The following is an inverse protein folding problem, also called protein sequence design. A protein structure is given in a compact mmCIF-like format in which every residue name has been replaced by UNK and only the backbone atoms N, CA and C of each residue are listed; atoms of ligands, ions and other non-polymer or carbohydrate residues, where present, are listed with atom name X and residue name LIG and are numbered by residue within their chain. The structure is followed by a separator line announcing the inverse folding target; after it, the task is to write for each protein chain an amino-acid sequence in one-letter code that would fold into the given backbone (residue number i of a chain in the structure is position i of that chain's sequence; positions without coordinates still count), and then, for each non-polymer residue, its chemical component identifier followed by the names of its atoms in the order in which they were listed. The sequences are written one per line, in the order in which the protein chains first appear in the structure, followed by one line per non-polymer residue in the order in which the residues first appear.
data_IF_667625061223
#
_entry.id   IF_667625061223
#
_cell.length_a   1.000
_cell.length_b   1.000
_cell.length_c   1.000
_cell.angle_alpha   90.00
_cell.angle_beta   90.00
_cell.angle_gamma   90.00
#
_symmetry.space_group_name_H-M   'P 1'
#
loop_
_entity.id
_entity.type
_entity.pdbx_description
1 polymer ?
#
# COMPACT_ATOMS: atom_id res chain seq x y z
N UNK A 1 -36.79 93.41 -36.07
CA UNK A 1 -36.55 91.67 -36.65
C UNK A 1 -34.88 91.35 -36.64
N UNK A 2 -34.17 91.19 -35.79
CA UNK A 2 -32.78 90.98 -35.73
C UNK A 2 -32.05 90.29 -35.19
N UNK A 3 -32.37 89.07 -34.24
CA UNK A 3 -31.77 88.48 -33.80
C UNK A 3 -31.60 86.60 -34.03
N UNK A 4 -32.13 86.33 -35.03
CA UNK A 4 -32.24 85.31 -35.46
C UNK A 4 -31.06 85.04 -36.21
N UNK A 5 -30.46 85.79 -36.98
CA UNK A 5 -29.26 85.51 -38.13
C UNK A 5 -27.49 85.39 -37.55
N UNK A 6 -27.51 85.63 -36.03
CA UNK A 6 -26.44 85.88 -35.13
C UNK A 6 -26.08 84.33 -34.95
N UNK A 7 -27.17 83.81 -34.16
CA UNK A 7 -27.33 82.48 -33.52
C UNK A 7 -26.88 81.37 -34.56
N UNK A 8 -27.74 81.46 -36.04
CA UNK A 8 -27.30 80.67 -36.84
C UNK A 8 -25.45 80.33 -37.56
N UNK A 9 -25.52 82.04 -37.74
CA UNK A 9 -23.95 82.38 -38.08
C UNK A 9 -22.79 81.48 -37.34
N UNK A 10 -22.69 81.63 -35.91
CA UNK A 10 -22.09 81.58 -34.72
C UNK A 10 -21.84 79.91 -34.19
N UNK A 11 -23.55 78.85 -35.25
CA UNK A 11 -23.24 77.57 -35.32
C UNK A 11 -22.50 76.75 -35.98
N UNK A 12 -23.13 77.77 -37.30
CA UNK A 12 -21.82 77.56 -39.02
C UNK A 12 -20.59 77.31 -38.81
N UNK A 13 -19.71 78.57 -38.11
CA UNK A 13 -18.32 78.96 -38.07
C UNK A 13 -18.07 77.44 -36.48
N UNK A 14 -18.68 77.38 -35.48
CA UNK A 14 -18.57 76.51 -35.10
C UNK A 14 -18.49 74.74 -35.27
N UNK A 15 -19.47 74.73 -36.28
CA UNK A 15 -19.06 73.40 -36.99
C UNK A 15 -18.38 73.35 -38.14
N UNK A 16 -17.46 74.21 -38.68
CA UNK A 16 -16.99 74.50 -39.88
C UNK A 16 -15.29 74.25 -39.36
N UNK A 17 -15.27 75.30 -38.11
CA UNK A 17 -13.74 75.13 -37.41
C UNK A 17 -13.71 73.77 -36.40
N UNK A 18 -14.40 72.86 -36.86
CA UNK A 18 -14.52 71.44 -36.12
C UNK A 18 -14.17 69.82 -37.20
N UNK A 19 -13.93 70.61 -38.19
CA UNK A 19 -13.22 69.05 -39.28
C UNK A 19 -12.18 69.45 -39.96
N UNK A 20 -11.10 70.42 -39.21
CA UNK A 20 -9.85 70.60 -39.67
C UNK A 20 -9.25 69.42 -39.03
N UNK A 21 -8.57 68.43 -39.83
CA UNK A 21 -7.54 67.45 -39.81
C UNK A 21 -7.37 66.48 -38.63
N UNK A 22 -8.16 65.46 -38.36
CA UNK A 22 -7.96 64.29 -38.12
C UNK A 22 -7.50 63.48 -39.61
N UNK A 23 -6.54 63.10 -39.57
CA UNK A 23 -5.98 62.61 -40.43
C UNK A 23 -6.30 60.98 -40.05
N UNK A 24 -6.51 60.16 -39.92
CA UNK A 24 -6.30 58.93 -39.32
C UNK A 24 -4.88 58.56 -40.31
N UNK A 25 -3.76 58.35 -38.86
CA UNK A 25 -2.53 57.79 -38.80
C UNK A 25 -2.82 56.40 -39.26
N UNK A 26 -2.46 55.54 -40.26
CA UNK A 26 -2.76 53.87 -40.49
C UNK A 26 -1.59 53.84 -39.30
N UNK A 27 -1.80 52.76 -38.38
CA UNK A 27 -1.06 52.24 -37.67
C UNK A 27 0.40 51.35 -38.48
N UNK A 28 1.45 52.21 -38.24
CA UNK A 28 2.52 51.55 -39.16
C UNK A 28 3.19 50.57 -38.02
N UNK A 29 2.82 49.30 -38.22
CA UNK A 29 3.36 47.99 -37.22
C UNK A 29 4.49 47.94 -38.01
N UNK A 30 5.64 48.34 -37.23
CA UNK A 30 7.00 48.11 -36.62
C UNK A 30 7.44 46.80 -36.26
N UNK A 31 7.56 45.81 -37.90
CA UNK A 31 8.17 44.70 -37.77
C UNK A 31 9.86 44.29 -37.49
N UNK A 32 9.93 43.84 -35.77
CA UNK A 32 11.19 43.63 -35.88
C UNK A 32 11.80 42.68 -36.41
N UNK A 33 12.46 42.87 -37.38
CA UNK A 33 13.34 42.47 -38.55
C UNK A 33 14.71 42.36 -37.41
N UNK A 34 15.51 40.65 -38.10
CA UNK A 34 16.81 40.61 -37.63
C UNK A 34 17.81 40.09 -38.98
N UNK A 35 19.42 40.49 -38.59
CA UNK A 35 20.34 40.11 -39.46
C UNK A 35 20.42 38.81 -39.76
N UNK A 36 20.44 38.08 -40.77
CA UNK A 36 20.84 36.48 -40.92
C UNK A 36 21.99 36.18 -40.65
N UNK A 37 22.65 35.33 -40.00
CA UNK A 37 23.65 34.73 -39.15
C UNK A 37 24.44 34.00 -40.23
N UNK A 38 23.79 33.85 -41.01
CA UNK A 38 24.03 32.49 -42.37
C UNK A 38 25.06 33.02 -43.53
N UNK A 39 26.33 33.02 -43.75
CA UNK A 39 27.64 33.53 -44.54
C UNK A 39 27.11 32.15 -45.86
N UNK A 40 27.44 32.90 -46.97
CA UNK A 40 27.58 32.09 -48.25
C UNK A 40 29.33 32.38 -48.76
N UNK A 41 30.04 31.61 -48.80
CA UNK A 41 31.27 31.96 -49.31
C UNK A 41 31.87 30.66 -50.35
N UNK A 42 32.50 31.01 -51.68
CA UNK A 42 32.46 30.66 -52.86
C UNK A 42 33.60 29.73 -52.34
N UNK A 43 33.88 28.91 -53.45
CA UNK A 43 35.03 28.27 -53.61
C UNK A 43 35.51 28.11 -54.83
N UNK A 44 36.51 28.86 -54.61
CA UNK A 44 37.70 28.96 -55.91
C UNK A 44 38.43 28.17 -56.54
N UNK A 45 38.91 28.34 -57.36
CA UNK A 45 40.06 27.20 -58.52
C UNK A 45 41.69 27.71 -58.17
N UNK A 46 42.04 29.05 -57.46
CA UNK A 46 42.47 29.12 -57.06
C UNK A 46 42.81 30.42 -56.13
N UNK A 47 43.96 30.80 -55.64
CA UNK A 47 44.79 31.56 -54.24
C UNK A 47 44.16 33.03 -54.49
N UNK A 48 42.76 33.63 -55.03
CA UNK A 48 42.46 35.12 -55.42
C UNK A 48 41.21 35.11 -56.00
N UNK A 49 40.62 36.43 -56.28
CA UNK A 49 39.47 36.79 -56.78
C UNK A 49 39.28 36.67 -58.21
N UNK A 50 40.51 36.47 -58.71
CA UNK A 50 40.72 36.34 -59.93
C UNK A 50 40.18 34.84 -60.48
N UNK A 51 40.54 33.99 -59.46
CA UNK A 51 40.14 32.58 -59.78
C UNK A 51 38.81 32.27 -60.27
N UNK A 52 38.34 31.34 -61.14
CA UNK A 52 36.68 30.79 -61.39
C UNK A 52 36.46 30.51 -59.99
N UNK A 53 35.09 30.51 -59.89
CA UNK A 53 34.15 29.88 -58.95
C UNK A 53 34.09 28.67 -59.32
N UNK A 54 34.15 27.98 -58.45
CA UNK A 54 33.91 26.19 -58.36
C UNK A 54 32.69 25.77 -57.84
N UNK A 55 32.14 26.67 -56.69
CA UNK A 55 31.24 26.50 -56.02
C UNK A 55 30.71 27.78 -55.55
N UNK A 56 29.65 28.25 -55.71
CA UNK A 56 28.83 29.65 -55.98
C UNK A 56 28.58 30.52 -54.47
N UNK A 57 28.19 29.07 -53.44
CA UNK A 57 27.85 29.72 -52.11
C UNK A 57 28.12 28.49 -50.81
N UNK A 58 29.03 28.09 -50.38
CA UNK A 58 29.05 27.30 -49.18
C UNK A 58 28.43 27.59 -48.35
N UNK A 59 27.37 27.14 -47.53
CA UNK A 59 26.84 27.67 -46.43
C UNK A 59 27.67 27.89 -45.66
N UNK A 60 27.23 28.40 -44.32
CA UNK A 60 27.51 28.18 -43.16
C UNK A 60 27.52 26.58 -42.58
N UNK A 61 28.42 26.33 -41.69
CA UNK A 61 28.48 24.77 -41.31
C UNK A 61 28.67 23.82 -42.19
N UNK A 62 28.81 23.97 -43.46
CA UNK A 62 29.09 23.02 -44.25
C UNK A 62 30.44 22.44 -43.70
N UNK A 63 30.63 20.96 -43.90
CA UNK A 63 31.55 20.20 -43.57
C UNK A 63 32.85 19.96 -44.38
N UNK A 64 33.85 20.23 -44.00
CA UNK A 64 35.02 20.70 -45.05
C UNK A 64 36.28 19.69 -44.59
N UNK A 65 37.26 18.84 -45.07
CA UNK A 65 37.88 18.56 -44.81
C UNK A 65 39.24 19.61 -45.59
N UNK A 66 40.25 20.16 -44.72
CA UNK A 66 41.77 20.88 -45.33
C UNK A 66 42.28 20.28 -45.64
N UNK A 67 43.50 20.55 -46.76
CA UNK A 67 44.26 19.83 -47.09
C UNK A 67 45.47 20.36 -47.01
N UNK A 68 45.34 22.34 -47.63
CA UNK A 68 46.69 22.80 -47.75
C UNK A 68 46.57 23.71 -47.08
N UNK A 69 47.55 24.77 -46.26
CA UNK A 69 47.23 25.98 -45.71
C UNK A 69 48.20 26.89 -46.01
N UNK A 70 47.67 28.21 -46.91
CA UNK A 70 48.70 29.42 -47.00
C UNK A 70 48.87 30.42 -46.43
N UNK A 71 49.49 30.74 -44.97
CA UNK A 71 49.55 32.00 -44.28
C UNK A 71 49.92 33.56 -44.89
N UNK A 72 50.43 33.18 -46.12
CA UNK A 72 50.70 34.36 -47.34
C UNK A 72 49.78 34.74 -47.81
N UNK A 73 48.99 34.37 -48.60
CA UNK A 73 47.59 34.31 -49.17
C UNK A 73 46.41 34.49 -48.69
N UNK A 74 46.42 33.97 -47.56
CA UNK A 74 45.50 33.84 -46.31
C UNK A 74 44.27 32.95 -47.11
N UNK A 75 44.35 31.61 -47.88
CA UNK A 75 44.18 31.01 -48.81
C UNK A 75 44.09 29.69 -48.44
N UNK A 76 42.90 28.85 -47.78
CA UNK A 76 43.30 27.08 -47.69
C UNK A 76 42.66 26.38 -48.90
N UNK A 77 43.46 25.60 -49.10
CA UNK A 77 42.82 24.52 -49.94
C UNK A 77 41.79 23.01 -49.38
N UNK A 78 41.10 22.98 -49.82
CA UNK A 78 39.60 22.07 -49.14
C UNK A 78 39.23 21.38 -50.14
N UNK A 79 38.49 20.02 -49.19
CA UNK A 79 37.86 19.10 -50.11
C UNK A 79 36.81 19.01 -49.33
N UNK A 80 35.30 19.20 -50.32
CA UNK A 80 34.31 18.75 -49.98
C UNK A 80 34.29 16.97 -49.79
N UNK A 81 32.94 16.72 -49.43
CA UNK A 81 32.25 15.33 -49.73
C UNK A 81 32.08 14.83 -50.31
N UNK A 82 31.73 15.35 -51.43
CA UNK A 82 31.83 14.94 -52.85
C UNK A 82 33.19 14.72 -54.11
N UNK A 83 33.78 15.31 -53.08
CA UNK A 83 35.25 15.10 -53.93
C UNK A 83 35.91 16.52 -54.51
N UNK A 84 35.02 17.51 -54.87
CA UNK A 84 35.34 18.51 -55.20
C UNK A 84 36.11 19.00 -54.36
N UNK A 85 37.54 19.63 -55.15
CA UNK A 85 38.22 20.51 -54.41
C UNK A 85 38.37 21.81 -54.85
N UNK A 86 38.63 23.04 -53.87
CA UNK A 86 39.01 24.31 -54.06
C UNK A 86 39.81 24.92 -53.15
N UNK A 87 40.12 26.26 -53.35
CA UNK A 87 40.31 27.17 -52.45
C UNK A 87 39.17 28.18 -51.92
N UNK A 88 39.58 28.83 -50.54
CA UNK A 88 38.22 29.43 -49.50
C UNK A 88 39.64 29.92 -48.68
N UNK A 89 39.30 31.15 -48.01
CA UNK A 89 39.79 32.09 -47.18
C UNK A 89 39.61 31.37 -46.15
N UNK A 90 41.05 31.33 -45.47
CA UNK A 90 41.30 30.87 -44.19
C UNK A 90 40.20 31.82 -43.04
N UNK A 91 39.81 32.74 -43.19
CA UNK A 91 39.01 33.29 -42.17
C UNK A 91 37.27 33.45 -42.19
N UNK A 92 36.87 32.70 -43.02
CA UNK A 92 35.92 31.69 -42.87
C UNK A 92 35.88 30.22 -42.39
N UNK A 93 37.13 29.50 -41.96
CA UNK A 93 37.34 28.15 -41.67
C UNK A 93 37.15 28.37 -40.35
N UNK A 94 36.33 27.51 -39.76
CA UNK A 94 36.44 27.09 -38.05
C UNK A 94 36.68 25.72 -37.93
N UNK A 95 37.53 25.46 -36.66
CA UNK A 95 37.86 24.30 -35.79
C UNK A 95 36.59 23.64 -35.32
N UNK A 96 35.61 24.57 -34.97
CA UNK A 96 34.51 23.89 -34.31
C UNK A 96 33.08 24.16 -34.78
N UNK A 97 32.28 23.72 -34.49
CA UNK A 97 31.07 23.62 -35.51
C UNK A 97 30.62 24.84 -35.31
N UNK A 98 29.27 25.84 -36.54
CA UNK A 98 28.71 27.02 -36.16
C UNK A 98 27.55 26.88 -35.18
N UNK A 99 27.71 28.14 -34.47
CA UNK A 99 26.77 28.00 -33.38
C UNK A 99 25.29 27.47 -33.91
N UNK A 100 24.98 27.64 -35.10
CA UNK A 100 23.22 26.91 -35.27
C UNK A 100 23.50 25.33 -34.94
N UNK A 101 24.63 24.76 -35.30
CA UNK A 101 24.80 23.57 -35.20
C UNK A 101 24.67 23.09 -33.62
N UNK A 102 25.67 23.94 -32.89
CA UNK A 102 26.10 23.36 -31.45
C UNK A 102 24.57 23.89 -31.01
N UNK A 103 23.95 24.48 -30.99
CA UNK A 103 22.84 25.22 -30.63
C UNK A 103 21.29 23.77 -30.54
N UNK A 104 21.86 23.35 -32.12
CA UNK A 104 20.52 22.41 -32.53
C UNK A 104 21.00 21.21 -31.46
N UNK A 105 22.46 20.58 -31.45
CA UNK A 105 22.64 19.15 -30.62
C UNK A 105 22.67 19.75 -29.44
N UNK A 106 22.85 20.81 -28.62
CA UNK A 106 22.35 20.77 -27.36
C UNK A 106 20.81 21.10 -27.03
N UNK A 107 19.64 21.44 -27.99
CA UNK A 107 18.54 21.25 -27.87
C UNK A 107 18.12 19.36 -27.67
N UNK A 108 18.97 18.69 -28.59
CA UNK A 108 18.48 17.59 -28.63
C UNK A 108 18.14 16.84 -27.65
N UNK A 109 20.11 17.51 -27.21
CA UNK A 109 20.22 16.85 -25.94
C UNK A 109 19.79 16.97 -24.96
N UNK A 110 19.14 18.61 -24.48
CA UNK A 110 18.79 19.08 -23.57
C UNK A 110 17.07 17.84 -23.33
N UNK A 111 16.36 17.90 -24.73
CA UNK A 111 15.40 17.47 -24.61
C UNK A 111 15.53 15.92 -24.36
N UNK A 112 16.45 15.34 -24.66
CA UNK A 112 16.84 14.03 -24.15
C UNK A 112 16.83 13.84 -22.54
N UNK A 113 17.73 14.30 -21.74
CA UNK A 113 17.73 14.72 -20.84
C UNK A 113 16.65 14.60 -19.99
N UNK A 114 15.78 16.27 -20.63
CA UNK A 114 14.68 16.24 -19.73
C UNK A 114 13.48 15.18 -20.02
N UNK A 115 13.45 14.07 -20.95
CA UNK A 115 12.69 13.07 -21.45
C UNK A 115 12.62 11.80 -20.28
N UNK A 116 14.46 11.86 -19.58
CA UNK A 116 14.77 10.99 -18.73
C UNK A 116 14.51 11.52 -17.07
N UNK A 117 14.62 12.70 -16.87
CA UNK A 117 14.30 13.32 -15.35
C UNK A 117 13.12 13.42 -15.79
N UNK A 118 11.76 13.43 -16.72
CA UNK A 118 10.50 13.10 -16.17
C UNK A 118 10.16 12.09 -16.01
N UNK A 119 10.83 10.70 -16.62
CA UNK A 119 10.44 9.18 -16.75
C UNK A 119 11.04 9.06 -14.60
N UNK A 120 12.43 9.21 -14.61
CA UNK A 120 12.86 9.09 -13.28
C UNK A 120 12.37 10.06 -12.36
N UNK A 121 11.04 11.01 -12.73
CA UNK A 121 10.85 11.51 -11.49
C UNK A 121 9.19 10.91 -11.55
N UNK A 122 8.74 10.16 -12.39
CA UNK A 122 7.36 9.01 -12.58
C UNK A 122 7.65 7.99 -11.68
N UNK A 123 9.03 7.32 -12.00
CA UNK A 123 9.74 6.28 -11.69
C UNK A 123 9.66 6.06 -9.76
N UNK A 124 10.58 7.68 -9.56
CA UNK A 124 10.40 7.72 -8.07
C UNK A 124 9.45 7.93 -7.85
N UNK A 125 8.21 8.23 -7.83
CA UNK A 125 7.11 8.62 -7.24
C UNK A 125 5.82 7.25 -7.43
N UNK A 126 6.54 6.72 -8.31
CA UNK A 126 5.72 5.45 -8.13
C UNK A 126 6.11 3.59 -6.97
N UNK A 127 7.80 4.37 -7.05
CA UNK A 127 8.55 3.58 -6.10
C UNK A 127 7.84 3.85 -4.78
N UNK A 128 8.05 5.27 -4.69
CA UNK A 128 7.50 5.74 -3.43
C UNK A 128 6.14 5.29 -2.57
N UNK A 129 5.15 5.35 -3.71
CA UNK A 129 4.00 5.00 -3.56
C UNK A 129 3.33 3.12 -3.01
N UNK A 130 4.37 2.73 -3.79
CA UNK A 130 4.90 0.74 -3.57
C UNK A 130 5.56 0.62 -2.43
N UNK A 131 6.31 1.42 -1.93
CA UNK A 131 6.86 1.35 -1.08
C UNK A 131 5.80 1.67 0.57
N UNK A 132 5.06 2.68 0.44
CA UNK A 132 3.76 3.20 1.51
C UNK A 132 3.21 1.68 1.57
N UNK A 133 2.67 1.60 0.43
CA UNK A 133 1.40 -0.07 0.09
C UNK A 133 2.49 -1.30 0.71
N UNK A 134 3.36 -1.49 0.64
CA UNK A 134 4.33 -2.44 1.44
C UNK A 134 4.39 -2.23 2.53
N UNK A 135 4.44 -1.06 3.22
CA UNK A 135 4.95 -0.89 4.69
C UNK A 135 3.76 -1.26 5.27
N UNK A 136 2.10 -0.32 4.60
CA UNK A 136 0.70 -0.90 5.47
C UNK A 136 0.31 -2.56 5.07
N UNK A 137 0.73 -2.85 4.23
CA UNK A 137 0.31 -4.32 4.41
C UNK A 137 1.39 -5.19 5.10
N UNK A 138 2.87 -4.86 5.38
CA UNK A 138 3.90 -5.42 6.62
C UNK A 138 3.12 -5.55 7.29
N UNK A 139 2.21 -3.75 8.18
CA UNK A 139 1.45 -3.68 9.33
C UNK A 139 0.02 -4.21 9.67
N UNK A 140 -0.23 -4.76 8.62
CA UNK A 140 -0.96 -5.26 8.34
C UNK A 140 -1.31 -7.00 8.62
N UNK A 141 -0.15 -7.33 7.95
CA UNK A 141 0.53 -9.15 8.26
C UNK A 141 0.69 -9.07 9.62
N UNK A 142 1.75 -7.91 10.21
CA UNK A 142 2.16 -7.94 11.67
C UNK A 142 0.78 -8.43 12.96
N UNK A 143 0.11 -7.53 12.47
CA UNK A 143 -0.86 -7.62 13.22
C UNK A 143 -1.83 -8.83 13.01
N UNK A 144 -2.33 -9.51 12.00
CA UNK A 144 -2.83 -10.73 12.05
C UNK A 144 -2.18 -11.63 12.51
N UNK A 145 -0.45 -12.00 11.91
CA UNK A 145 -0.28 -12.59 12.88
C UNK A 145 -0.07 -12.27 14.35
N UNK A 146 0.15 -11.44 14.81
CA UNK A 146 0.24 -11.18 16.15
C UNK A 146 -1.28 -11.79 17.01
N UNK A 147 -2.14 -11.55 15.91
CA UNK A 147 -3.67 -12.04 16.31
C UNK A 147 -3.61 -13.64 16.04
N UNK A 148 -3.51 -13.96 15.01
CA UNK A 148 -3.25 -15.38 15.07
C UNK A 148 -2.82 -16.30 16.17
N UNK A 149 -1.39 -15.83 16.35
CA UNK A 149 -0.48 -16.51 17.62
C UNK A 149 -1.54 -16.14 19.09
N UNK A 150 -2.48 -15.53 19.28
CA UNK A 150 -2.78 -15.45 20.43
C UNK A 150 -4.12 -16.25 20.12
N UNK A 151 -4.95 -16.29 19.29
CA UNK A 151 -5.55 -17.33 19.35
C UNK A 151 -5.28 -18.82 19.15
N UNK A 152 -4.36 -19.41 18.65
CA UNK A 152 -3.12 -20.13 19.17
C UNK A 152 -3.11 -20.48 20.02
N UNK A 153 -2.55 -19.84 21.27
CA UNK A 153 -2.25 -19.64 22.22
C UNK A 153 -3.73 -19.66 23.26
N UNK A 154 -4.73 -19.17 23.02
CA UNK A 154 -5.89 -19.61 23.09
C UNK A 154 -6.28 -20.83 23.60
N UNK A 155 -6.39 -21.25 22.22
CA UNK A 155 -6.95 -22.54 21.65
C UNK A 155 -5.57 -23.86 22.51
N UNK A 156 -4.94 -23.73 22.86
CA UNK A 156 -3.77 -24.49 23.88
C UNK A 156 -4.33 -24.40 24.95
N UNK A 157 -4.42 -23.05 25.09
CA UNK A 157 -5.24 -23.20 26.68
C UNK A 157 -6.52 -24.14 27.02
N UNK A 158 -7.32 -23.36 26.46
CA UNK A 158 -8.68 -24.25 26.31
C UNK A 158 -8.63 -26.04 26.46
N UNK A 159 -7.66 -26.23 25.22
CA UNK A 159 -7.68 -27.74 25.42
C UNK A 159 -6.62 -28.09 26.38
N UNK A 160 -5.81 -27.52 27.24
CA UNK A 160 -5.39 -27.95 28.34
C UNK A 160 -6.30 -27.87 29.36
N UNK A 161 -7.30 -27.01 29.71
CA UNK A 161 -8.25 -27.11 30.66
C UNK A 161 -9.12 -28.44 30.24
N UNK A 162 -9.74 -28.46 29.04
CA UNK A 162 -10.47 -29.49 29.20
C UNK A 162 -10.21 -30.72 29.00
N UNK A 163 -8.73 -30.91 29.33
CA UNK A 163 -7.96 -32.01 29.76
C UNK A 163 -8.24 -32.40 31.19
N UNK A 164 -7.86 -31.25 31.90
CA UNK A 164 -8.01 -30.89 33.36
C UNK A 164 -9.65 -31.38 33.78
N UNK A 165 -10.60 -30.79 33.26
CA UNK A 165 -11.72 -31.37 33.32
C UNK A 165 -12.33 -32.53 33.19
N UNK A 166 -11.71 -33.45 32.26
CA UNK A 166 -12.32 -34.75 32.04
C UNK A 166 -11.66 -35.52 33.27
N UNK A 167 -9.93 -35.30 33.78
CA UNK A 167 -9.62 -36.08 34.80
C UNK A 167 -10.32 -35.72 35.88
N UNK A 168 -10.64 -34.68 36.66
CA UNK A 168 -11.95 -33.43 37.57
C UNK A 168 -13.29 -34.47 37.48
N UNK A 169 -13.88 -34.52 36.15
CA UNK A 169 -14.77 -35.45 36.27
C UNK A 169 -14.78 -36.80 36.70
N UNK A 170 -13.78 -37.72 35.68
CA UNK A 170 -13.60 -39.05 36.46
C UNK A 170 -12.52 -39.44 37.52
N UNK A 171 -12.45 -38.30 38.30
CA UNK A 171 -12.35 -38.30 39.87
C UNK A 171 -13.50 -38.33 40.87
N UNK A 172 -14.30 -37.59 40.25
CA UNK A 172 -15.49 -36.88 40.59
C UNK A 172 -16.56 -37.95 41.18
N UNK A 173 -16.71 -39.30 39.56
CA UNK A 173 -17.15 -40.04 39.48
C UNK A 173 -16.97 -41.56 40.19
N UNK A 174 -16.01 -41.27 39.99
CA UNK A 174 -15.26 -42.62 41.17
C UNK A 174 -15.68 -42.36 42.67
N UNK A 175 -15.49 -41.11 42.86
CA UNK A 175 -15.60 -40.61 44.14
C UNK A 175 -17.08 -41.23 44.67
N UNK A 176 -17.72 -40.58 43.58
CA UNK A 176 -19.35 -41.04 43.69
C UNK A 176 -19.33 -42.70 43.72
N UNK A 177 -18.77 -43.44 42.95
CA UNK A 177 -19.20 -44.97 43.24
C UNK A 177 -18.79 -45.23 44.55
N UNK A 178 -17.48 -44.83 45.02
CA UNK A 178 -16.91 -45.16 46.32
C UNK A 178 -18.08 -45.17 47.25
N UNK A 179 -18.42 -43.60 47.63
CA UNK A 179 -19.42 -43.27 48.22
C UNK A 179 -20.82 -44.22 48.26
N UNK A 180 -21.47 -44.40 47.40
CA UNK A 180 -22.34 -45.31 47.00
C UNK A 180 -22.13 -46.50 47.56
N UNK A 181 -20.80 -47.14 47.03
CA UNK A 181 -20.65 -48.53 47.94
C UNK A 181 -20.69 -48.25 49.29
N UNK A 182 -20.13 -46.94 49.75
CA UNK A 182 -20.07 -46.96 51.58
C UNK A 182 -21.13 -47.23 52.31
N UNK A 183 -22.49 -46.49 51.31
CA UNK A 183 -23.96 -46.06 51.88
C UNK A 183 -24.38 -48.05 51.79
N UNK A 184 -24.33 -48.52 50.34
CA UNK A 184 -24.80 -49.88 50.21
C UNK A 184 -24.23 -51.13 51.63
N UNK A 185 -23.10 -50.13 52.04
CA UNK A 185 -22.50 -51.33 52.63
C UNK A 185 -23.01 -51.30 54.31
N UNK A 186 -22.95 -49.75 54.54
CA UNK A 186 -23.38 -49.22 55.95
C UNK A 186 -24.91 -49.65 55.73
N UNK A 187 -25.73 -49.78 54.82
CA UNK A 187 -27.22 -50.32 54.85
C UNK A 187 -27.13 -51.58 54.79
N UNK A 188 -26.27 -52.39 54.44
CA UNK A 188 -26.35 -54.01 54.67
C UNK A 188 -25.71 -54.57 56.43
N UNK A 189 -24.65 -53.51 56.59
CA UNK A 189 -24.40 -53.39 57.92
C UNK A 189 -25.72 -53.00 59.31
N UNK A 190 -26.10 -52.24 58.96
CA UNK A 190 -27.51 -51.37 59.50
C UNK A 190 -28.98 -52.99 59.48
N UNK A 191 -28.83 -53.11 58.53
CA UNK A 191 -29.80 -54.57 58.00
C UNK A 191 -29.51 -55.83 58.87
N UNK A 192 -28.02 -55.65 58.80
CA UNK A 192 -27.33 -57.33 59.76
C UNK A 192 -27.57 -57.20 61.45
N UNK A 193 -27.13 -55.73 61.63
CA UNK A 193 -27.29 -55.29 63.24
C UNK A 193 -28.87 -55.77 63.87
N UNK A 194 -29.87 -54.84 63.01
CA UNK A 194 -31.44 -55.36 62.82
C UNK A 194 -31.74 -56.65 63.18
N UNK A 195 -31.10 -57.30 62.10
CA UNK A 195 -31.46 -59.25 62.21
C UNK A 195 -30.70 -59.87 63.70
N UNK A 196 -29.80 -58.56 63.75
CA UNK A 196 -29.29 -60.05 65.33
C UNK A 196 -29.95 -59.48 66.16
N UNK A 197 -30.34 -57.75 66.64
CA UNK A 197 -31.20 -57.80 67.30
C UNK A 197 -32.39 -58.81 67.53
N UNK A 198 -33.36 -58.30 66.02
CA UNK A 198 -34.24 -59.26 66.52
C UNK A 198 -34.05 -60.94 66.47
N UNK A 199 -33.07 -61.70 66.48
CA UNK A 199 -32.99 -63.02 66.65
C UNK A 199 -32.79 -63.14 68.16
N UNK A 200 -32.37 -62.17 68.90
CA UNK A 200 -31.85 -62.29 70.47
C UNK A 200 -33.39 -61.85 71.08
N UNK A 201 -34.29 -61.31 70.68
CA UNK A 201 -35.38 -61.15 71.33
C UNK A 201 -36.14 -62.31 70.95
N UNK A 202 -35.93 -63.13 69.83
CA UNK A 202 -36.87 -63.95 69.75
C UNK A 202 -36.19 -64.89 70.59
N UNK A 203 -35.02 -65.24 71.02
CA UNK A 203 -35.08 -66.73 71.68
C UNK A 203 -34.73 -66.02 73.19
N UNK A 204 -34.92 -65.02 73.69
CA UNK A 204 -35.16 -64.45 75.18
C UNK A 204 -36.53 -64.92 75.07
N UNK A 205 -37.85 -63.92 74.37
CA UNK A 205 -39.26 -64.23 74.55
C UNK A 205 -39.62 -65.70 73.95
N UNK A 206 -39.07 -66.38 73.49
CA UNK A 206 -39.34 -68.21 73.16
C UNK A 206 -39.21 -68.69 74.82
N UNK A 207 -37.96 -67.91 75.36
CA UNK A 207 -37.52 -68.83 76.53
C UNK A 207 -38.37 -68.44 77.91
N UNK A 208 -38.88 -67.34 77.61
CA UNK A 208 -39.81 -66.90 78.53
C UNK A 208 -40.94 -67.71 78.70
N UNK A 209 -41.48 -68.02 77.34
CA UNK A 209 -42.85 -68.61 77.41
C UNK A 209 -42.67 -70.01 77.61
N UNK A 210 -41.76 -70.88 76.99
CA UNK A 210 -41.16 -72.12 77.31
C UNK A 210 -41.18 -72.04 79.20
N UNK A 211 -40.74 -71.36 80.17
CA UNK A 211 -40.51 -71.38 81.32
C UNK A 211 -42.13 -70.77 82.23
N UNK A 212 -42.62 -70.09 81.29
CA UNK A 212 -44.18 -69.72 81.61
C UNK A 212 -45.34 -71.18 81.88
N UNK A 213 -45.05 -71.91 80.21
CA UNK A 213 -45.48 -73.18 80.46
C UNK A 213 -45.33 -74.48 81.11
N UNK A 214 -43.95 -74.57 81.03
CA UNK A 214 -43.27 -75.70 82.21
C UNK A 214 -44.58 -74.99 84.00
N UNK A 215 -43.82 -73.93 84.18
CA UNK A 215 -44.03 -73.66 85.65
C UNK A 215 -45.76 -73.69 85.71
N UNK A 216 -46.85 -73.03 84.80
CA UNK A 216 -47.56 -73.66 84.79
C UNK A 216 -48.50 -74.98 84.33
N UNK A 217 -47.66 -75.71 83.92
CA UNK A 217 -47.94 -77.11 83.92
C UNK A 217 -47.94 -78.11 85.06
N UNK A 218 -46.57 -77.51 85.79
CA UNK A 218 -46.26 -77.74 87.14
C UNK A 218 -47.16 -77.79 88.21
N UNK A 219 -47.86 -76.34 88.41
CA UNK A 219 -49.13 -75.69 89.11
C UNK A 219 -50.20 -76.49 89.44
N UNK A 220 -50.83 -76.72 87.46
CA UNK A 220 -51.69 -77.24 87.20
C UNK A 220 -51.84 -78.91 87.80
N UNK A 221 -50.88 -79.73 87.77
CA UNK A 221 -51.29 -81.16 88.17
C UNK A 221 -51.21 -80.66 89.77
N UNK A 222 -51.42 -80.16 90.38
CA UNK A 222 -51.26 -79.40 92.20
C UNK A 222 -53.23 -79.90 92.18
N UNK A 223 -53.56 -79.64 91.56
CA UNK A 223 -55.30 -79.10 92.10
C UNK A 223 -56.39 -80.31 91.53
N UNK A 224 -55.73 -81.17 91.29
CA UNK A 224 -57.39 -82.34 90.90
C UNK A 224 -57.46 -83.38 91.24
N UNK A 225 -57.22 -83.51 92.92
CA UNK A 225 -57.25 -84.84 93.43
C UNK A 225 -57.92 -84.27 95.01
N UNK A 226 -59.04 -83.96 95.14
CA UNK A 226 -59.64 -84.17 96.47
C UNK A 226 -60.78 -84.63 96.09
N UNK A 227 -61.27 -86.17 96.46
CA UNK A 227 -62.68 -86.57 97.19
C UNK A 227 -63.08 -87.53 96.41
N UNK A 228 -63.82 -88.69 96.93
CA UNK A 228 -65.58 -88.83 97.59
C UNK A 228 -65.06 -90.80 97.03
N UNK A 229 -65.24 -91.45 98.58
CA UNK A 229 -66.45 -91.96 99.06
C UNK A 229 -67.33 -92.67 98.87
N UNK A 230 -67.24 -93.73 99.53
CA UNK A 230 -68.37 -94.97 99.53
C UNK A 230 -68.19 -96.42 100.12
N UNK A 231 -68.72 -96.71 100.67
CA UNK A 231 -68.88 -97.84 102.19
C UNK A 231 -68.00 -99.23 101.85
#
# INVERSE_FOLDING_TARGET
MQKGAALKRLLCVAFVAGITLTVPGTPVYADRVYIRDTLYVPLRGGQGQEYRILHRGLRSGTALTRLEDNPETGYSLVRMEDGLEGWIQTQYISLEPVAALKLAATISERDALKSQYDELQARVQQTMAVREQLSEDNDRLAQEQAGLSRELQRISELAADTISIDQQNQSLVSEQEDLNQQIDRLMIETAALESSENQEWFLTGGGVVLLGLLFGFLFGRKIYHRRGSGW
#
